data_IF_089369678833
#
_entry.id   IF_089369678833
#
_cell.length_a   1.000
_cell.length_b   1.000
_cell.length_c   1.000
_cell.angle_alpha   90.00
_cell.angle_beta   90.00
_cell.angle_gamma   90.00
#
_symmetry.space_group_name_H-M   'P 1'
#
loop_
_entity.id
_entity.type
_entity.pdbx_description
1 polymer ?
#
# COMPACT_ATOMS: atom_id res chain seq x y z
N UNK A 1 32.45 -17.97 -2.16
CA UNK A 1 31.16 -16.63 -2.19
C UNK A 1 30.04 -17.09 -1.81
N UNK A 2 29.47 -16.39 -0.91
CA UNK A 2 27.74 -16.75 -0.64
C UNK A 2 27.41 -15.66 -1.51
N UNK A 3 26.23 -15.98 -2.68
CA UNK A 3 25.70 -15.01 -3.24
C UNK A 3 24.46 -14.65 -2.97
N UNK A 4 25.22 -12.95 -2.14
CA UNK A 4 23.68 -12.00 -1.67
C UNK A 4 22.29 -12.35 -2.52
N UNK A 5 21.44 -13.29 -2.08
CA UNK A 5 20.41 -13.56 -2.69
C UNK A 5 19.31 -11.98 -2.16
N UNK A 6 19.13 -11.84 -2.93
CA UNK A 6 17.64 -10.07 -3.07
C UNK A 6 16.38 -10.61 -2.71
N UNK A 7 16.20 -10.75 -1.00
CA UNK A 7 15.21 -11.53 -0.82
C UNK A 7 13.85 -10.16 -1.43
N UNK A 8 12.62 -10.29 -2.04
CA UNK A 8 11.61 -10.17 -1.88
C UNK A 8 10.59 -9.99 -1.07
N UNK A 9 9.86 -9.14 -0.40
CA UNK A 9 9.11 -9.10 0.59
C UNK A 9 7.77 -8.47 0.45
N UNK A 10 6.70 -9.03 0.47
CA UNK A 10 4.95 -8.34 0.26
C UNK A 10 4.92 -7.91 1.40
N UNK A 11 4.09 -6.32 1.09
CA UNK A 11 3.71 -5.71 2.81
C UNK A 11 2.68 -5.84 2.71
N UNK A 12 1.63 -6.14 3.55
CA UNK A 12 0.10 -5.81 3.90
C UNK A 12 0.00 -5.81 4.98
N UNK A 13 -0.90 -4.87 5.26
CA UNK A 13 -1.41 -4.36 6.85
C UNK A 13 -2.72 -4.01 6.31
N UNK A 14 -3.37 -4.68 7.97
CA UNK A 14 -4.90 -3.92 7.95
C UNK A 14 -5.28 -2.55 8.09
N UNK A 15 -4.48 -1.92 8.75
CA UNK A 15 -4.69 0.07 8.53
C UNK A 15 -4.61 0.40 7.21
N UNK A 16 -4.23 -0.37 5.58
CA UNK A 16 -4.13 0.56 4.67
C UNK A 16 -5.45 -0.19 3.46
N UNK A 17 -6.53 -0.73 4.11
CA UNK A 17 -7.74 -0.98 3.41
C UNK A 17 -7.23 -2.43 2.68
N UNK A 18 -8.39 -2.77 2.56
CA UNK A 18 -7.90 -4.36 1.61
C UNK A 18 -7.75 -3.84 -0.03
N UNK A 19 -6.63 -4.62 -0.71
CA UNK A 19 -6.03 -4.76 -1.91
C UNK A 19 -7.43 -5.55 -2.59
N UNK A 20 -7.84 -4.05 -3.77
CA UNK A 20 -8.54 -4.58 -4.52
C UNK A 20 -8.02 -5.04 -5.90
N UNK A 21 -7.47 -5.65 -6.30
CA UNK A 21 -6.63 -6.44 -7.59
C UNK A 21 -5.79 -7.26 -7.22
N UNK A 22 -4.93 -7.56 -8.65
CA UNK A 22 -3.71 -8.33 -8.27
C UNK A 22 -2.52 -8.03 -7.88
N UNK A 23 -2.46 -6.64 -7.15
CA UNK A 23 -1.51 -6.16 -6.85
C UNK A 23 -0.97 -6.09 -4.83
N UNK A 24 -0.20 -5.74 -4.62
CA UNK A 24 0.31 -5.91 -3.53
C UNK A 24 0.47 -4.24 -2.88
N UNK A 25 0.04 -4.11 -1.77
CA UNK A 25 -0.38 -2.49 -0.60
C UNK A 25 1.59 -2.21 -1.09
N UNK A 26 2.63 -3.12 -1.28
CA UNK A 26 4.10 -2.42 -1.10
C UNK A 26 4.76 -3.58 -1.44
N UNK A 27 5.73 -3.40 -1.84
CA UNK A 27 6.57 -5.03 -2.44
C UNK A 27 8.26 -4.13 -2.19
N UNK A 28 9.02 -5.09 -1.21
CA UNK A 28 10.16 -4.58 -0.52
C UNK A 28 11.25 -5.29 -1.01
N UNK A 29 12.54 -4.87 -1.53
CA UNK A 29 13.29 -5.63 -2.49
C UNK A 29 14.83 -4.75 -1.97
N UNK A 30 15.68 -5.64 -1.07
CA UNK A 30 16.35 -5.29 -0.24
C UNK A 30 16.40 -3.97 0.83
N UNK A 31 16.55 -2.61 0.23
CA UNK A 31 16.69 -1.27 0.86
C UNK A 31 15.60 -0.74 0.33
N UNK A 32 15.03 -0.69 -0.72
CA UNK A 32 13.99 -0.11 -1.84
C UNK A 32 12.63 -1.09 -1.21
N UNK A 33 11.72 0.02 -0.99
CA UNK A 33 10.37 0.11 -0.48
C UNK A 33 9.07 0.82 -1.90
N UNK A 34 9.18 -0.51 -2.92
CA UNK A 34 8.10 -0.33 -3.64
C UNK A 34 6.43 -0.03 -3.56
N UNK A 35 5.65 1.38 -3.36
CA UNK A 35 4.43 1.63 -2.77
C UNK A 35 3.67 1.41 -3.88
N UNK A 36 2.22 0.97 -4.20
CA UNK A 36 1.72 1.24 -4.82
C UNK A 36 0.47 2.38 -4.79
N UNK A 37 -0.13 2.85 -5.96
CA UNK A 37 -0.91 3.85 -5.54
C UNK A 37 -1.84 4.11 -5.02
N UNK A 38 -1.95 5.10 -3.24
CA UNK A 38 -3.05 4.75 -2.90
C UNK A 38 -4.36 6.09 -3.49
N UNK A 39 -5.64 5.50 -3.18
CA UNK A 39 -6.79 6.72 -3.23
C UNK A 39 -7.26 6.99 -1.21
N UNK A 40 -8.02 7.70 -0.97
CA UNK A 40 -8.31 7.89 0.19
C UNK A 40 -9.58 7.16 0.61
N UNK A 41 -9.76 6.10 0.71
CA UNK A 41 -10.78 5.54 1.42
C UNK A 41 -10.52 5.13 2.60
N UNK A 42 -11.31 5.16 3.63
CA UNK A 42 -11.22 4.96 4.80
C UNK A 42 -11.06 3.09 5.20
N UNK A 43 -9.95 2.82 5.67
CA UNK A 43 -9.58 1.20 5.90
C UNK A 43 -10.80 0.53 6.20
N UNK A 44 -11.84 0.79 7.22
CA UNK A 44 -12.53 0.29 8.16
C UNK A 44 -13.95 0.51 6.97
N UNK A 45 -14.60 1.14 6.15
CA UNK A 45 -15.57 1.46 5.17
C UNK A 45 -15.44 0.98 4.34
N UNK A 46 -14.17 0.59 3.46
CA UNK A 46 -13.80 1.37 2.02
C UNK A 46 -14.60 1.92 1.21
N UNK A 47 -15.04 2.85 2.03
CA UNK A 47 -15.46 4.27 1.13
C UNK A 47 -14.36 5.45 1.13
N UNK A 48 -14.93 6.48 0.76
CA UNK A 48 -14.13 7.60 0.56
C UNK A 48 -14.29 8.07 1.45
N UNK A 49 -13.01 9.16 2.46
CA UNK A 49 -12.73 9.72 3.96
C UNK A 49 -13.53 10.64 3.39
N UNK A 50 -14.04 11.08 2.23
CA UNK A 50 -14.89 12.86 2.13
C UNK A 50 -15.09 12.85 0.59
N UNK A 51 -16.30 14.07 0.54
CA UNK A 51 -16.70 14.16 -1.13
C UNK A 51 -15.96 15.03 -1.59
N UNK A 52 -14.77 15.65 -0.69
CA UNK A 52 -13.68 16.43 -1.59
C UNK A 52 -12.21 15.98 -1.51
N UNK A 53 -11.53 16.35 -2.31
CA UNK A 53 -10.38 16.46 -2.95
C UNK A 53 -8.85 16.38 -1.25
N UNK A 54 -9.77 17.37 -0.72
CA UNK A 54 -8.30 17.78 0.65
C UNK A 54 -8.79 16.22 2.07
N UNK A 55 -9.70 16.18 1.84
CA UNK A 55 -10.16 14.68 2.55
C UNK A 55 -9.55 13.43 2.21
N UNK A 56 -10.05 13.39 1.07
CA UNK A 56 -9.41 12.27 0.26
C UNK A 56 -7.68 12.44 0.29
N UNK A 57 -7.05 13.38 0.08
CA UNK A 57 -5.89 13.47 -0.23
C UNK A 57 -5.12 13.23 1.30
N UNK A 58 -5.78 13.94 2.48
CA UNK A 58 -5.12 13.69 3.83
C UNK A 58 -5.63 11.95 4.09
N UNK A 59 -6.16 11.10 3.62
CA UNK A 59 -6.32 9.54 3.44
C UNK A 59 -5.35 8.73 3.44
N UNK A 60 -4.63 9.05 1.72
CA UNK A 60 -3.72 9.08 1.03
C UNK A 60 -2.07 8.21 2.07
#
# INVERSE_FOLDING_TARGET
MASSQIVRRIIKTAAAGPTSGPYSQAVQVGQTLYLSGSIGLDPKTGQFAGDGVQEQARQV
#
